data_IF_389219934212
#
_entry.id   IF_389219934212
#
_cell.length_a   1.000
_cell.length_b   1.000
_cell.length_c   1.000
_cell.angle_alpha   90.00
_cell.angle_beta   90.00
_cell.angle_gamma   90.00
#
_symmetry.space_group_name_H-M   'P 1'
#
loop_
_entity.id
_entity.type
_entity.pdbx_description
1 polymer ?
#
# COMPACT_ATOMS: atom_id res chain seq x y z
N UNK A 1 15.10 6.48 16.54
CA UNK A 1 15.51 6.14 14.37
C UNK A 1 14.90 4.80 14.15
N UNK A 2 16.05 3.79 14.46
CA UNK A 2 15.86 2.45 13.61
C UNK A 2 14.62 2.36 14.21
N UNK A 3 14.26 2.09 15.39
CA UNK A 3 13.44 1.48 16.37
C UNK A 3 11.76 1.58 15.91
N UNK A 4 11.80 3.20 15.64
CA UNK A 4 10.61 3.88 15.11
C UNK A 4 10.79 3.47 13.48
N UNK A 5 11.41 2.57 13.00
CA UNK A 5 11.23 2.65 11.17
C UNK A 5 11.23 1.00 11.39
N UNK A 6 10.98 -0.12 12.57
CA UNK A 6 11.51 -1.34 12.34
C UNK A 6 9.57 -1.74 11.90
N UNK A 7 8.72 -1.19 11.83
CA UNK A 7 7.28 -1.55 11.70
C UNK A 7 7.28 -1.24 10.44
N UNK A 8 7.59 0.15 10.36
CA UNK A 8 7.58 0.50 8.60
C UNK A 8 8.57 -1.03 7.80
N UNK A 9 9.75 -1.11 8.49
CA UNK A 9 10.78 -1.93 7.70
C UNK A 9 10.28 -3.59 7.52
N UNK A 10 9.19 -4.07 8.42
CA UNK A 10 8.88 -5.21 8.47
C UNK A 10 7.77 -5.20 7.28
N UNK A 11 6.96 -4.10 7.51
CA UNK A 11 5.71 -4.16 6.52
C UNK A 11 6.30 -4.27 4.82
N UNK A 12 7.28 -3.34 4.59
CA UNK A 12 8.26 -3.09 3.35
C UNK A 12 8.39 -4.63 3.10
N UNK A 13 9.61 -4.87 3.62
CA UNK A 13 9.77 -6.56 3.52
C UNK A 13 8.92 -7.78 3.24
N UNK A 14 7.48 -7.60 4.03
CA UNK A 14 6.24 -8.18 3.96
C UNK A 14 5.70 -8.20 2.01
N UNK A 15 5.66 -6.55 2.15
CA UNK A 15 5.16 -6.46 0.62
C UNK A 15 6.22 -6.73 -0.72
N UNK A 16 7.51 -6.64 -0.12
CA UNK A 16 8.34 -7.64 -1.07
C UNK A 16 7.89 -9.08 -1.21
N UNK A 17 7.98 -9.71 -0.33
CA UNK A 17 7.60 -11.26 -0.17
C UNK A 17 6.29 -11.20 -0.49
N UNK A 18 5.57 -10.51 -0.69
CA UNK A 18 3.72 -10.66 -1.64
C UNK A 18 3.89 -10.26 -2.70
N UNK A 19 4.62 -9.22 -3.44
CA UNK A 19 5.01 -9.26 -4.37
C UNK A 19 5.78 -10.35 -5.83
N UNK A 20 6.22 -11.47 -4.63
CA UNK A 20 7.37 -12.30 -5.21
C UNK A 20 6.46 -13.30 -5.33
N UNK A 21 5.75 -13.67 -4.07
CA UNK A 21 4.67 -14.50 -4.21
C UNK A 21 3.70 -14.83 -5.20
N UNK A 22 3.16 -13.52 -5.83
CA UNK A 22 2.02 -13.00 -7.01
C UNK A 22 3.12 -13.34 -8.09
N UNK A 23 4.30 -13.33 -8.41
CA UNK A 23 5.11 -13.33 -9.55
C UNK A 23 5.12 -14.77 -9.29
N UNK A 24 5.99 -15.78 -8.69
CA UNK A 24 5.40 -17.06 -8.59
C UNK A 24 4.32 -17.98 -9.35
N UNK A 25 3.15 -16.93 -8.54
CA UNK A 25 1.38 -17.46 -9.28
C UNK A 25 1.45 -17.37 -10.58
N UNK A 26 1.83 -16.26 -11.28
CA UNK A 26 2.29 -16.21 -12.86
C UNK A 26 2.81 -16.82 -13.18
N UNK A 27 4.32 -16.95 -12.57
CA UNK A 27 5.10 -18.68 -13.60
C UNK A 27 4.47 -19.85 -13.27
N UNK A 28 3.67 -19.67 -12.09
CA UNK A 28 2.76 -21.31 -12.00
C UNK A 28 1.55 -21.31 -13.27
N UNK A 29 1.27 -20.07 -13.19
CA UNK A 29 -0.14 -20.09 -14.68
C UNK A 29 0.69 -20.35 -15.75
N UNK A 30 1.99 -19.96 -16.04
CA UNK A 30 2.34 -19.73 -17.54
C UNK A 30 2.23 -20.92 -17.66
N UNK A 31 3.27 -22.04 -16.82
CA UNK A 31 3.31 -24.04 -17.24
C UNK A 31 2.02 -24.30 -16.91
N UNK A 32 0.62 -24.05 -16.55
CA UNK A 32 -0.73 -24.36 -16.48
C UNK A 32 -0.78 -23.93 -17.69
N UNK A 33 -1.18 -23.38 -18.21
CA UNK A 33 -1.79 -22.82 -19.46
C UNK A 33 -1.41 -22.69 -20.62
N UNK A 34 0.26 -23.36 -20.33
CA UNK A 34 1.13 -23.55 -21.57
C UNK A 34 1.46 -21.95 -22.39
N UNK A 35 1.70 -20.55 -21.48
CA UNK A 35 1.90 -19.80 -22.17
C UNK A 35 3.36 -19.45 -21.96
N UNK A 36 3.99 -19.28 -23.07
CA UNK A 36 5.48 -18.94 -22.99
C UNK A 36 5.62 -17.38 -22.80
N UNK A 37 6.58 -16.91 -22.78
CA UNK A 37 6.40 -15.39 -22.98
C UNK A 37 7.05 -15.03 -24.32
N UNK A 38 7.05 -14.29 -25.32
CA UNK A 38 6.83 -12.96 -24.77
C UNK A 38 5.25 -12.88 -24.57
N UNK A 39 4.64 -14.05 -25.01
CA UNK A 39 2.91 -13.66 -24.77
C UNK A 39 2.58 -13.39 -23.37
N UNK A 40 1.21 -12.82 -22.99
CA UNK A 40 0.65 -12.17 -21.98
C UNK A 40 -0.71 -12.26 -22.60
N UNK A 41 -1.59 -13.08 -23.96
CA UNK A 41 -2.60 -13.71 -24.08
C UNK A 41 -2.41 -14.97 -23.67
N UNK A 42 -3.87 -15.94 -24.02
CA UNK A 42 -3.72 -16.59 -23.52
C UNK A 42 -5.63 -17.23 -22.86
N UNK A 43 -5.86 -17.92 -22.17
CA UNK A 43 -7.35 -18.05 -21.32
C UNK A 43 -7.60 -16.76 -20.25
N UNK A 44 -8.63 -16.89 -20.62
CA UNK A 44 -9.48 -15.92 -19.54
C UNK A 44 -9.18 -15.95 -18.14
N UNK A 45 -8.85 -17.33 -17.47
CA UNK A 45 -8.03 -17.52 -16.26
C UNK A 45 -6.40 -17.01 -15.74
N UNK A 46 -5.95 -17.51 -17.06
CA UNK A 46 -4.45 -17.17 -17.02
C UNK A 46 -4.23 -15.51 -17.44
N UNK A 47 -5.23 -14.79 -17.91
CA UNK A 47 -5.32 -13.38 -18.62
C UNK A 47 -5.06 -12.64 -16.90
N UNK A 48 -6.27 -12.91 -16.30
CA UNK A 48 -6.66 -12.47 -15.09
C UNK A 48 -5.73 -12.63 -13.54
N UNK A 49 -4.93 -13.67 -13.04
CA UNK A 49 -3.81 -14.07 -12.76
C UNK A 49 -2.94 -12.73 -13.23
N UNK A 50 -2.27 -12.84 -14.09
CA UNK A 50 -1.88 -11.88 -15.25
C UNK A 50 -1.93 -10.69 -14.84
N UNK A 51 -3.22 -10.04 -15.05
CA UNK A 51 -3.67 -8.87 -14.59
C UNK A 51 -3.20 -8.55 -13.43
N UNK A 52 -3.72 -9.18 -12.37
CA UNK A 52 -3.94 -9.22 -11.01
C UNK A 52 -2.08 -8.88 -10.22
N UNK A 53 -1.89 -9.72 -10.86
CA UNK A 53 0.03 -9.03 -10.29
C UNK A 53 0.72 -8.23 -11.00
N UNK A 54 0.40 -7.87 -12.53
CA UNK A 54 0.83 -6.54 -13.21
C UNK A 54 0.37 -5.09 -12.04
N UNK A 55 -1.30 -5.12 -11.84
CA UNK A 55 -1.70 -3.96 -11.21
C UNK A 55 -1.23 -3.98 -9.70
N UNK A 56 -0.87 -5.07 -9.02
CA UNK A 56 -0.34 -5.37 -8.06
C UNK A 56 1.08 -4.51 -7.49
N UNK A 57 1.94 -4.97 -9.02
CA UNK A 57 3.05 -4.30 -9.05
C UNK A 57 2.96 -2.60 -9.57
N UNK A 58 2.45 -2.49 -10.61
CA UNK A 58 1.90 -0.93 -10.57
C UNK A 58 1.73 -0.15 -9.04
N UNK A 59 0.97 -0.39 -8.12
CA UNK A 59 0.88 0.19 -7.15
C UNK A 59 1.86 0.24 -6.03
N UNK A 60 2.72 -0.76 -6.13
CA UNK A 60 3.72 -1.37 -5.00
C UNK A 60 4.08 0.21 -4.88
N UNK A 61 4.83 0.81 -5.72
CA UNK A 61 6.28 1.89 -5.30
C UNK A 61 5.44 3.04 -5.03
N UNK A 62 3.81 3.23 -5.27
CA UNK A 62 3.12 3.89 -4.47
C UNK A 62 2.84 4.02 -3.24
N UNK A 63 2.22 2.82 -3.26
CA UNK A 63 2.24 2.34 -1.61
C UNK A 63 3.57 2.31 -0.48
N UNK A 64 5.03 1.68 -1.19
CA UNK A 64 6.23 2.37 -0.47
C UNK A 64 6.36 3.34 -0.22
N UNK A 65 6.29 4.45 -0.55
CA UNK A 65 6.32 6.05 -0.38
C UNK A 65 5.41 6.26 0.42
N UNK A 66 4.25 6.54 0.68
CA UNK A 66 3.37 6.65 0.49
C UNK A 66 3.28 6.32 2.95
N UNK A 67 3.48 5.08 2.52
CA UNK A 67 4.13 3.84 3.54
C UNK A 67 5.24 5.16 4.42
N UNK A 68 6.07 5.37 3.63
CA UNK A 68 7.55 5.82 4.58
C UNK A 68 6.85 7.28 4.70
N UNK A 69 6.25 8.26 4.32
CA UNK A 69 5.94 9.38 4.22
C UNK A 69 4.85 9.74 5.58
N UNK A 70 3.65 8.73 5.28
CA UNK A 70 3.02 8.25 6.85
C UNK A 70 4.00 8.52 7.74
N UNK A 71 4.77 7.44 8.01
CA UNK A 71 5.73 6.66 8.83
C UNK A 71 6.71 7.88 9.27
N UNK A 72 7.07 8.39 8.47
CA UNK A 72 7.87 9.41 9.17
C UNK A 72 7.90 10.95 9.26
N UNK A 73 6.60 10.77 8.61
CA UNK A 73 6.29 13.11 8.95
C UNK A 73 4.87 12.72 9.95
N UNK A 74 4.08 11.38 9.97
CA UNK A 74 3.41 11.60 11.03
C UNK A 74 3.12 10.33 12.25
N UNK A 75 3.04 9.06 11.77
CA UNK A 75 3.22 8.32 13.14
C UNK A 75 3.74 7.04 12.40
N UNK A 76 5.31 6.48 12.98
CA UNK A 76 5.36 4.93 12.41
C UNK A 76 4.26 4.19 12.22
N UNK A 77 3.95 4.24 13.91
CA UNK A 77 2.87 2.86 14.50
C UNK A 77 1.54 2.89 13.37
N UNK A 78 0.87 3.94 13.57
CA UNK A 78 -0.40 4.19 12.73
C UNK A 78 -0.25 3.46 11.24
N UNK A 79 1.03 4.24 10.68
CA UNK A 79 1.74 3.84 9.19
C UNK A 79 1.56 2.34 9.13
N UNK A 80 2.26 1.80 10.01
CA UNK A 80 2.58 0.20 9.39
C UNK A 80 1.50 -0.90 9.96
N UNK A 81 0.46 -0.37 10.70
CA UNK A 81 -0.61 -0.98 10.65
C UNK A 81 -1.40 -0.55 8.94
N UNK A 82 -1.89 0.97 8.81
CA UNK A 82 -2.34 0.84 7.39
C UNK A 82 -1.58 -0.01 6.31
N UNK A 83 -0.35 -0.02 6.74
CA UNK A 83 0.15 -0.94 5.76
C UNK A 83 0.00 -2.45 5.48
N UNK A 84 -0.56 -3.02 6.57
CA UNK A 84 -0.54 -4.24 6.94
C UNK A 84 -2.01 -4.70 6.61
N UNK A 85 -3.01 -3.37 7.20
CA UNK A 85 -4.30 -3.58 6.06
C UNK A 85 -4.38 -3.23 4.70
N UNK A 86 -3.21 -2.66 3.89
CA UNK A 86 -3.15 -2.84 2.60
C UNK A 86 -2.92 -4.08 1.76
N UNK A 87 -1.64 -4.34 2.52
CA UNK A 87 -1.04 -5.80 1.89
C UNK A 87 -2.26 -7.12 2.22
N UNK A 88 -2.74 -7.02 3.46
CA UNK A 88 -3.71 -7.83 3.28
C UNK A 88 -4.83 -7.50 2.33
N UNK A 89 -5.48 -6.39 1.81
CA UNK A 89 -6.40 -5.95 0.91
C UNK A 89 -5.86 -6.41 -0.49
N UNK A 90 -4.23 -6.63 -0.75
CA UNK A 90 -3.95 -6.69 -2.23
C UNK A 90 -4.29 -8.30 -2.22
N UNK A 91 -3.60 -8.55 -1.28
CA UNK A 91 -3.67 -10.50 -1.24
C UNK A 91 -5.28 -11.08 -1.37
N UNK A 92 -6.44 -10.27 -0.52
CA UNK A 92 -7.22 -10.53 -0.96
C UNK A 92 -7.73 -10.34 -2.57
N UNK A 93 -7.78 -8.77 -2.95
CA UNK A 93 -7.95 -8.66 -4.01
C UNK A 93 -6.71 -9.66 -5.73
N UNK A 94 -6.09 -10.11 -5.02
CA UNK A 94 -5.07 -10.85 -6.50
C UNK A 94 -5.87 -12.24 -6.17
N UNK A 95 -6.34 -12.97 -4.77
CA UNK A 95 -7.14 -14.14 -5.31
C UNK A 95 -8.70 -13.84 -5.70
N UNK A 96 -9.15 -13.03 -4.99
CA UNK A 96 -10.26 -12.54 -5.65
C UNK A 96 -10.42 -12.19 -7.32
N UNK A 97 -9.30 -11.63 -7.80
CA UNK A 97 -9.53 -11.27 -9.27
C UNK A 97 -9.02 -12.58 -10.15
N UNK A 98 -8.15 -13.40 -9.50
CA UNK A 98 -7.63 -14.68 -10.01
C UNK A 98 -9.04 -15.67 -9.81
N UNK A 99 -9.77 -15.90 -8.97
CA UNK A 99 -10.91 -16.51 -9.38
C UNK A 99 -12.00 -15.85 -10.17
N UNK A 100 -12.06 -14.71 -10.42
CA UNK A 100 -13.31 -13.58 -11.06
C UNK A 100 -12.96 -12.48 -10.95
N UNK A 101 -13.33 -11.84 -12.46
CA UNK A 101 -13.29 -10.45 -12.39
C UNK A 101 -14.07 -9.32 -11.53
N UNK A 102 -15.53 -10.12 -10.66
CA UNK A 102 -16.33 -9.44 -10.17
C UNK A 102 -15.50 -9.58 -8.73
N UNK A 103 -14.68 -10.51 -8.09
CA UNK A 103 -14.17 -11.14 -7.25
C UNK A 103 -12.86 -10.06 -6.67
N UNK A 104 -12.79 -9.02 -7.68
CA UNK A 104 -11.52 -7.94 -7.52
C UNK A 104 -12.12 -6.86 -6.87
N UNK A 105 -13.02 -6.55 -6.71
CA UNK A 105 -13.77 -5.50 -6.59
C UNK A 105 -13.89 -5.04 -4.95
N UNK A 106 -14.44 -5.54 -3.97
CA UNK A 106 -14.69 -5.21 -2.99
C UNK A 106 -13.10 -5.35 -2.22
N UNK A 107 -12.04 -6.37 -2.55
CA UNK A 107 -10.60 -5.69 -1.68
C UNK A 107 -10.20 -4.66 -2.85
N UNK A 108 -10.31 -4.38 -3.84
CA UNK A 108 -9.48 -3.13 -4.66
C UNK A 108 -10.03 -2.14 -3.91
N UNK A 109 -11.78 -1.73 -3.34
CA UNK A 109 -11.99 -0.69 -3.08
C UNK A 109 -11.46 -0.67 -1.25
N UNK A 110 -11.26 -1.90 -0.79
CA UNK A 110 -10.83 -1.30 0.72
C UNK A 110 -9.24 -1.29 0.51
N UNK A 111 -8.87 -1.92 -0.13
CA UNK A 111 -6.85 -1.32 -0.12
C UNK A 111 -6.95 -0.18 -0.85
N UNK A 112 -7.51 0.53 -2.12
CA UNK A 112 -7.61 2.11 -2.28
C UNK A 112 -7.76 2.87 -1.42
N UNK A 113 -8.83 2.32 -0.24
CA UNK A 113 -9.20 3.47 0.98
C UNK A 113 -8.22 3.41 1.51
N UNK A 114 -7.82 2.68 1.89
CA UNK A 114 -6.03 2.27 2.95
C UNK A 114 -5.29 3.15 2.54
N UNK A 115 -5.32 2.78 1.26
CA UNK A 115 -4.16 3.85 0.11
C UNK A 115 -4.36 5.22 0.36
N UNK A 116 -5.61 5.67 0.50
CA UNK A 116 -5.57 7.34 0.83
C UNK A 116 -5.51 7.79 1.88
N UNK A 117 -5.68 6.95 3.18
CA UNK A 117 -5.71 7.31 4.55
C UNK A 117 -3.98 7.21 4.69
N UNK A 118 -3.02 6.30 3.84
CA UNK A 118 -1.91 6.15 4.03
C UNK A 118 -2.07 8.10 3.23
N UNK A 119 -2.16 8.30 1.95
CA UNK A 119 -1.87 9.88 1.54
C UNK A 119 -2.23 10.65 2.13
N UNK A 120 -2.98 10.80 2.65
CA UNK A 120 -3.83 11.80 3.65
C UNK A 120 -2.87 11.95 5.13
N UNK A 121 -3.02 10.90 5.53
CA UNK A 121 -1.50 10.83 6.64
C UNK A 121 -0.17 12.00 6.08
N UNK A 122 0.26 11.12 4.85
CA UNK A 122 1.36 11.79 4.38
C UNK A 122 1.17 13.66 4.34
N UNK A 123 0.28 13.78 3.75
CA UNK A 123 -0.12 15.27 3.18
C UNK A 123 -0.35 15.90 4.79
N UNK A 124 -0.95 15.63 5.66
CA UNK A 124 -1.11 15.90 6.64
C UNK A 124 0.35 16.32 7.62
N UNK A 125 0.86 14.87 7.39
CA UNK A 125 2.27 15.03 8.23
C UNK A 125 3.11 16.12 7.74
N UNK A 126 3.42 16.01 6.17
CA UNK A 126 4.64 17.03 5.47
C UNK A 126 3.75 18.25 5.72
N UNK A 127 2.43 18.81 5.92
CA UNK A 127 2.11 19.99 6.26
C UNK A 127 2.58 20.71 7.40
N UNK A 128 1.96 19.88 8.34
CA UNK A 128 2.33 20.40 9.55
C UNK A 128 4.04 20.78 9.97
N UNK A 129 5.09 19.83 9.54
CA UNK A 129 6.42 19.47 9.57
C UNK A 129 7.02 21.25 8.36
N UNK A 130 5.93 21.27 7.55
CA UNK A 130 6.33 22.36 6.83
C UNK A 130 6.08 23.95 7.83
N UNK A 131 4.74 23.81 8.46
CA UNK A 131 4.75 25.32 8.90
C UNK A 131 5.45 25.27 9.98
N UNK A 132 5.63 24.55 10.70
CA UNK A 132 6.78 24.57 12.18
C UNK A 132 8.10 24.28 11.43
N UNK A 133 8.66 24.24 10.55
CA UNK A 133 9.78 24.71 10.22
C UNK A 133 10.41 25.84 9.86
N UNK A 134 9.37 26.41 8.16
CA UNK A 134 9.17 27.62 7.73
C UNK A 134 8.88 28.68 7.64
N UNK A 135 7.64 28.45 8.57
CA UNK A 135 6.82 29.47 9.08
C UNK A 135 7.07 29.93 10.40
N UNK A 136 7.68 28.79 11.80
CA UNK A 136 7.63 29.01 12.76
C UNK A 136 6.39 28.46 13.36
N UNK A 137 5.10 28.31 13.03
CA UNK A 137 4.02 28.04 13.12
C UNK A 137 3.64 26.34 14.33
N UNK A 138 3.56 26.10 15.23
CA UNK A 138 3.17 24.88 15.72
C UNK A 138 1.77 24.74 16.18
N UNK A 139 1.04 24.23 14.62
CA UNK A 139 -0.26 23.79 14.78
C UNK A 139 -0.90 23.61 16.15
N UNK A 140 -0.54 22.67 15.98
CA UNK A 140 -0.93 21.53 17.40
C UNK A 140 -1.15 22.10 18.83
N UNK A 141 0.25 22.81 19.14
CA UNK A 141 0.09 23.56 19.94
C UNK A 141 -0.67 24.42 20.23
N UNK A 142 -1.23 25.51 19.23
CA UNK A 142 -2.04 26.42 19.12
C UNK A 142 -3.76 26.50 19.15
N UNK A 143 -3.84 25.23 18.09
CA UNK A 143 -4.93 24.48 18.48
C UNK A 143 -5.07 23.84 20.10
N UNK A 144 -4.26 23.41 20.61
CA UNK A 144 -4.35 22.91 22.10
C UNK A 144 -4.64 24.40 23.02
N UNK A 145 -3.67 25.11 22.75
CA UNK A 145 -4.24 26.45 23.88
C UNK A 145 -5.52 27.57 23.39
N UNK A 146 -6.10 26.65 22.07
CA UNK A 146 -7.27 27.48 21.70
C UNK A 146 -8.18 26.63 22.27
N UNK A 147 -8.46 25.25 22.71
CA UNK A 147 -9.48 24.70 22.83
C UNK A 147 -9.21 24.21 24.49
N UNK A 148 -8.39 24.40 25.31
CA UNK A 148 -8.04 24.77 26.75
C UNK A 148 -7.86 25.74 27.43
N UNK A 149 -8.36 26.80 27.17
CA UNK A 149 -8.76 28.49 27.33
C UNK A 149 -8.53 28.59 28.94
N UNK A 150 -8.60 27.42 29.68
CA UNK A 150 -8.41 27.35 30.74
C UNK A 150 -7.61 27.23 32.08
#
# INVERSE_FOLDING_TARGET
MLEDAVGLGAVTLLGVLEQAYFSLQVIYARRKFSVSPPDTGGPPEFQRIFRAQANCSEYFPIFLTVLWLAGVFLSPGLSAVCGLLYLYGRLRYFWGYSASAQGRLAPLYFSAQVLWVLIGMSAVGILLTFLRVYLNVDLLQELGSALSPL
#
